data_IF_646243459169
#
_entry.id   IF_646243459169
#
_cell.length_a   1.000
_cell.length_b   1.000
_cell.length_c   1.000
_cell.angle_alpha   90.00
_cell.angle_beta   90.00
_cell.angle_gamma   90.00
#
_symmetry.space_group_name_H-M   'P 1'
#
loop_
_entity.id
_entity.type
_entity.pdbx_description
1 polymer ?
#
# COMPACT_ATOMS: atom_id res chain seq x y z
N UNK A 1 -23.69 30.92 21.12
CA UNK A 1 -23.57 29.61 20.56
C UNK A 1 -22.99 29.58 19.22
N UNK A 2 -21.16 29.20 19.79
CA UNK A 2 -20.60 28.66 18.23
C UNK A 2 -21.10 26.90 17.45
N UNK A 3 -21.74 26.89 16.76
CA UNK A 3 -22.21 25.73 16.02
C UNK A 3 -21.01 25.10 15.81
N UNK A 4 -20.70 24.30 15.70
CA UNK A 4 -19.16 23.77 15.60
C UNK A 4 -19.56 23.03 14.17
N UNK A 5 -19.38 23.26 13.27
CA UNK A 5 -19.31 22.38 12.26
C UNK A 5 -18.81 21.27 12.10
N UNK A 6 -19.10 20.04 12.12
CA UNK A 6 -18.99 19.24 12.18
C UNK A 6 -18.85 18.46 10.29
N UNK A 7 -17.74 18.90 9.80
CA UNK A 7 -17.23 18.46 8.35
C UNK A 7 -17.05 16.50 8.72
N UNK A 8 -18.22 16.04 8.49
CA UNK A 8 -18.62 14.65 8.05
C UNK A 8 -16.95 14.48 7.25
N UNK A 9 -16.30 13.49 8.09
CA UNK A 9 -14.79 13.05 7.91
C UNK A 9 -15.28 11.85 6.48
N UNK A 10 -14.05 12.45 5.34
CA UNK A 10 -14.20 11.30 4.46
C UNK A 10 -14.16 10.01 4.69
N UNK A 11 -15.13 8.83 4.20
CA UNK A 11 -14.76 8.09 4.92
C UNK A 11 -15.33 6.84 3.10
N UNK A 12 -13.83 6.45 2.60
CA UNK A 12 -13.82 5.98 1.36
C UNK A 12 -14.15 4.86 1.86
N UNK A 13 -14.70 3.76 1.41
CA UNK A 13 -15.55 2.54 0.92
C UNK A 13 -14.55 1.67 0.62
N UNK A 14 -13.72 0.66 1.69
CA UNK A 14 -12.02 0.41 1.73
C UNK A 14 -12.20 -1.27 1.25
N UNK A 15 -11.54 -1.78 0.46
CA UNK A 15 -11.72 -3.09 0.39
C UNK A 15 -10.49 -3.77 0.73
N UNK A 16 -9.87 -4.32 1.65
CA UNK A 16 -8.47 -4.81 1.92
C UNK A 16 -8.36 -6.42 1.45
N UNK A 17 -7.61 -6.55 1.24
CA UNK A 17 -6.61 -8.06 0.61
C UNK A 17 -5.41 -8.24 1.02
N UNK A 18 -4.86 -9.30 2.55
CA UNK A 18 -3.86 -9.64 2.72
C UNK A 18 -3.24 -11.27 2.31
N UNK A 19 -2.82 -11.08 0.87
CA UNK A 19 -1.97 -12.36 0.19
C UNK A 19 -1.20 -12.82 1.11
N UNK A 20 -0.48 -14.32 1.07
CA UNK A 20 0.70 -15.29 1.29
C UNK A 20 1.16 -15.67 -0.01
N UNK A 21 2.56 -15.77 -0.45
CA UNK A 21 2.89 -16.96 -0.72
C UNK A 21 3.74 -17.55 0.22
N UNK A 22 3.89 -18.91 0.09
CA UNK A 22 4.44 -19.52 1.16
C UNK A 22 6.46 -19.88 0.40
N UNK A 23 7.35 -19.40 2.04
CA UNK A 23 8.36 -20.18 1.52
C UNK A 23 9.00 -21.35 2.64
N UNK A 24 9.84 -21.57 2.34
CA UNK A 24 10.59 -22.74 3.39
C UNK A 24 11.92 -22.48 3.32
N UNK A 25 12.03 -23.18 4.72
CA UNK A 25 13.78 -23.41 5.00
C UNK A 25 13.92 -23.84 6.54
N UNK A 26 15.11 -24.24 6.48
CA UNK A 26 15.67 -24.10 8.53
C UNK A 26 16.71 -23.04 8.34
N UNK A 27 17.37 -22.57 8.08
CA UNK A 27 18.20 -21.40 7.86
C UNK A 27 17.55 -20.19 7.39
N UNK A 28 18.48 -19.15 7.70
CA UNK A 28 17.85 -17.56 6.85
C UNK A 28 18.46 -18.14 5.14
N UNK A 29 19.46 -18.67 4.74
CA UNK A 29 19.89 -18.87 3.14
C UNK A 29 18.83 -19.61 2.86
N UNK A 30 18.69 -20.91 2.91
CA UNK A 30 17.00 -21.25 2.92
C UNK A 30 16.09 -21.03 2.61
N UNK A 31 15.74 -19.96 3.54
CA UNK A 31 14.61 -18.66 3.28
C UNK A 31 14.94 -18.31 2.20
N UNK A 32 15.91 -17.11 2.44
CA UNK A 32 16.48 -16.46 1.04
C UNK A 32 16.28 -17.12 -0.42
N UNK A 33 17.23 -18.40 -0.75
CA UNK A 33 16.56 -19.11 -1.64
C UNK A 33 15.26 -19.41 -2.41
N UNK A 34 14.52 -19.78 -1.31
CA UNK A 34 12.99 -20.11 -1.51
C UNK A 34 12.13 -18.71 -1.61
N UNK A 35 12.15 -17.85 -0.79
CA UNK A 35 11.79 -16.49 -1.18
C UNK A 35 12.07 -16.15 -2.98
N UNK A 36 13.47 -16.41 -3.27
CA UNK A 36 14.02 -15.86 -4.41
C UNK A 36 13.19 -16.69 -5.99
N UNK A 37 12.66 -17.71 -5.52
CA UNK A 37 12.46 -18.63 -6.49
C UNK A 37 11.10 -18.60 -6.52
N UNK A 38 9.95 -18.24 -5.65
CA UNK A 38 8.69 -18.75 -5.18
C UNK A 38 7.98 -17.12 -5.03
N UNK A 39 9.03 -15.86 -4.79
CA UNK A 39 8.23 -14.88 -4.87
C UNK A 39 7.06 -14.66 -6.12
N UNK A 40 5.84 -14.71 -6.38
CA UNK A 40 5.12 -14.20 -7.62
C UNK A 40 5.76 -12.51 -7.91
N UNK A 41 6.42 -11.66 -7.32
CA UNK A 41 6.42 -10.16 -7.25
C UNK A 41 7.87 -10.18 -7.86
N UNK A 42 7.98 -9.68 -9.51
CA UNK A 42 8.88 -9.56 -10.18
C UNK A 42 8.95 -8.24 -10.73
N UNK A 43 10.04 -7.95 -11.00
CA UNK A 43 10.09 -6.25 -11.90
C UNK A 43 11.91 -7.02 -12.87
N UNK A 44 12.13 -7.11 -14.38
CA UNK A 44 12.49 -7.64 -14.93
C UNK A 44 13.04 -9.38 -14.05
N UNK A 45 14.57 -9.50 -14.21
CA UNK A 45 14.89 -10.06 -13.26
C UNK A 45 14.68 -10.29 -11.63
N UNK A 46 14.41 -9.15 -11.28
CA UNK A 46 14.74 -8.90 -9.84
C UNK A 46 13.38 -9.15 -9.28
N UNK A 47 13.34 -10.23 -8.32
CA UNK A 47 12.03 -10.52 -7.50
C UNK A 47 12.21 -9.95 -5.98
N UNK A 48 11.04 -9.81 -5.79
CA UNK A 48 10.95 -8.65 -4.10
C UNK A 48 9.99 -9.71 -3.47
N UNK A 49 10.03 -9.05 -2.11
CA UNK A 49 9.92 -9.58 -1.14
C UNK A 49 8.41 -9.44 -0.86
N UNK A 50 8.03 -8.66 -1.15
CA UNK A 50 6.39 -7.79 -0.72
C UNK A 50 6.26 -6.66 -1.70
N UNK A 51 5.04 -6.65 -2.34
CA UNK A 51 4.08 -5.81 -2.83
C UNK A 51 2.36 -5.22 -2.17
N UNK A 52 2.89 -3.93 -2.37
CA UNK A 52 1.12 -3.44 -2.14
C UNK A 52 0.43 -2.67 -3.58
N UNK A 53 -0.40 -3.16 -3.64
CA UNK A 53 -1.02 -2.88 -5.26
C UNK A 53 -2.23 -1.59 -4.29
N UNK A 54 -2.86 -0.88 -4.84
CA UNK A 54 -3.88 0.20 -4.61
C UNK A 54 -4.56 0.34 -5.93
N UNK A 55 -5.98 0.62 -6.11
CA UNK A 55 -6.74 1.59 -7.03
C UNK A 55 -7.57 2.00 -6.70
N UNK A 56 -8.48 2.85 -6.85
CA UNK A 56 -9.75 3.95 -6.76
C UNK A 56 -10.52 3.99 -7.87
N UNK A 57 -11.87 3.64 -7.55
CA UNK A 57 -12.92 3.95 -8.51
C UNK A 57 -13.90 4.86 -7.30
N UNK A 58 -14.35 6.18 -8.64
CA UNK A 58 -15.36 7.14 -7.83
C UNK A 58 -16.67 6.98 -8.26
N UNK A 59 -18.03 7.34 -7.46
CA UNK A 59 -19.28 7.27 -8.34
C UNK A 59 -19.73 8.67 -7.47
N UNK A 60 -20.50 9.89 -8.42
CA UNK A 60 -21.47 10.61 -7.95
C UNK A 60 -22.05 10.99 -8.83
N UNK A 61 -22.98 12.34 -8.67
CA UNK A 61 -24.27 13.03 -9.43
C UNK A 61 -23.70 14.37 -9.91
N UNK A 62 -24.10 14.69 -10.67
CA UNK A 62 -24.42 16.18 -10.89
C UNK A 62 -25.64 16.71 -11.10
N UNK A 63 -25.39 18.15 -10.68
CA UNK A 63 -26.20 18.78 -10.84
C UNK A 63 -26.36 20.33 -11.23
N UNK A 64 -26.62 20.72 -12.09
CA UNK A 64 -26.87 22.11 -12.82
C UNK A 64 -27.77 23.34 -12.20
N UNK A 65 -26.99 24.24 -11.37
CA UNK A 65 -27.32 24.92 -10.69
C UNK A 65 -28.27 26.60 -11.67
N UNK A 66 -29.29 26.46 -10.89
CA UNK A 66 -29.68 27.99 -11.89
C UNK A 66 -29.04 29.38 -12.06
N UNK A 67 -27.76 29.20 -11.28
CA UNK A 67 -26.51 30.31 -11.81
C UNK A 67 -25.87 29.76 -13.23
N UNK A 68 -25.97 28.66 -13.86
CA UNK A 68 -25.17 28.09 -14.79
C UNK A 68 -23.74 27.46 -14.07
N UNK A 69 -23.98 27.40 -13.15
CA UNK A 69 -22.88 25.90 -12.04
C UNK A 69 -23.21 24.56 -11.92
N UNK A 70 -22.59 23.90 -10.89
CA UNK A 70 -22.54 22.85 -10.70
C UNK A 70 -22.60 22.19 -9.50
N UNK A 71 -23.11 21.14 -9.22
CA UNK A 71 -23.14 20.85 -7.81
C UNK A 71 -23.16 19.21 -7.61
N UNK A 72 -21.85 18.86 -7.45
CA UNK A 72 -21.90 17.38 -6.61
C UNK A 72 -22.53 16.72 -5.92
N UNK A 73 -23.05 15.55 -6.20
CA UNK A 73 -23.68 14.88 -4.74
C UNK A 73 -23.61 13.65 -4.42
N UNK A 74 -23.48 12.86 -3.48
CA UNK A 74 -23.12 11.66 -2.83
C UNK A 74 -22.16 11.13 -3.39
N UNK A 75 -20.85 11.94 -3.33
CA UNK A 75 -20.14 11.25 -3.68
C UNK A 75 -19.26 10.07 -2.83
N UNK A 76 -18.87 8.99 -3.74
CA UNK A 76 -18.17 7.90 -3.06
C UNK A 76 -17.14 7.66 -3.86
N UNK A 77 -16.10 7.37 -2.81
CA UNK A 77 -14.86 6.36 -3.17
C UNK A 77 -14.45 5.23 -2.34
N UNK A 78 -14.06 4.52 -4.01
CA UNK A 78 -14.25 2.48 -3.28
C UNK A 78 -12.37 2.35 -3.73
N UNK A 79 -11.82 2.11 -2.51
CA UNK A 79 -10.60 1.88 -2.04
C UNK A 79 -10.69 0.29 -2.47
N UNK A 80 -9.78 0.03 -3.53
CA UNK A 80 -8.84 -1.84 -3.12
C UNK A 80 -7.27 -1.89 -3.31
N UNK A 81 -7.24 -2.70 -1.85
CA UNK A 81 -5.70 -2.25 -1.70
C UNK A 81 -5.78 -4.14 -1.36
N UNK A 82 -4.38 -4.41 -1.90
CA UNK A 82 -4.20 -6.04 -2.06
C UNK A 82 -2.63 -5.91 -1.59
N UNK A 83 -2.00 -6.33 -0.39
CA UNK A 83 -0.24 -6.89 0.15
C UNK A 83 -0.35 -8.26 -0.12
N UNK A 84 0.62 -8.41 -0.78
CA UNK A 84 1.13 -10.18 -1.03
C UNK A 84 2.54 -9.88 -0.19
N UNK A 85 2.62 -10.88 0.67
CA UNK A 85 3.59 -10.80 1.93
C UNK A 85 3.67 -12.70 1.99
N UNK A 86 5.32 -12.79 1.72
CA UNK A 86 5.79 -14.19 2.25
C UNK A 86 5.41 -14.96 3.68
N UNK A 87 4.81 -16.03 3.39
CA UNK A 87 4.59 -16.43 4.70
C UNK A 87 5.44 -18.30 4.94
N UNK A 88 6.00 -18.03 6.29
CA UNK A 88 7.47 -18.88 6.39
C UNK A 88 6.20 -20.59 6.80
N UNK A 89 6.71 -21.49 6.31
CA UNK A 89 6.20 -22.81 6.63
C UNK A 89 8.10 -23.33 7.10
N UNK A 90 7.74 -23.25 8.54
CA UNK A 90 9.08 -23.62 8.83
C UNK A 90 9.44 -25.11 8.58
N UNK A 91 10.67 -25.24 8.35
CA UNK A 91 11.38 -26.61 8.39
C UNK A 91 11.52 -27.28 9.74
N UNK A 92 11.59 -28.66 9.99
CA UNK A 92 11.47 -29.17 11.19
C UNK A 92 12.62 -28.99 11.71
N UNK A 93 13.68 -27.85 11.58
CA UNK A 93 14.63 -27.78 12.25
C UNK A 93 15.48 -26.36 12.12
N UNK A 94 14.09 -25.62 11.96
CA UNK A 94 14.63 -24.26 12.32
C UNK A 94 14.61 -23.84 13.53
N UNK A 95 15.67 -23.27 13.32
CA UNK A 95 16.41 -22.35 14.74
C UNK A 95 15.95 -21.31 15.21
N UNK A 96 15.99 -20.96 16.52
CA UNK A 96 15.45 -20.38 17.20
C UNK A 96 15.87 -18.86 16.47
N UNK A 97 17.17 -19.03 16.36
CA UNK A 97 18.35 -17.34 15.71
C UNK A 97 17.40 -16.98 14.50
N UNK A 98 17.26 -18.44 13.61
CA UNK A 98 16.74 -17.82 11.78
C UNK A 98 15.13 -17.37 12.32
N UNK A 99 14.21 -17.94 13.26
CA UNK A 99 13.00 -17.88 13.13
C UNK A 99 13.11 -15.65 14.54
N UNK A 100 13.97 -15.60 14.90
CA UNK A 100 13.96 -14.36 14.87
C UNK A 100 13.92 -13.76 14.04
N UNK A 101 15.29 -13.71 13.07
CA UNK A 101 15.50 -13.24 12.46
C UNK A 101 14.33 -13.09 10.77
N UNK A 102 13.36 -14.15 11.13
CA UNK A 102 12.42 -14.12 10.38
C UNK A 102 11.36 -12.70 10.50
N UNK A 103 11.48 -13.14 12.01
CA UNK A 103 9.97 -12.41 12.33
C UNK A 103 10.49 -10.63 11.99
N UNK A 104 11.43 -10.53 12.74
CA UNK A 104 12.18 -9.28 12.61
C UNK A 104 12.52 -8.63 11.03
N UNK A 105 12.31 -9.34 10.14
CA UNK A 105 12.66 -9.08 8.70
C UNK A 105 11.11 -8.73 8.23
N UNK A 106 9.65 -9.92 8.45
CA UNK A 106 8.44 -10.01 8.08
C UNK A 106 7.63 -8.71 8.64
N UNK A 107 8.33 -8.39 10.18
CA UNK A 107 7.54 -6.88 10.79
C UNK A 107 8.26 -5.90 9.67
N UNK A 108 9.60 -5.72 9.52
CA UNK A 108 9.58 -4.79 8.71
C UNK A 108 9.35 -4.64 7.30
N UNK A 109 9.38 -5.69 6.48
CA UNK A 109 8.70 -5.49 4.89
C UNK A 109 7.02 -5.55 5.18
N UNK A 110 6.80 -5.77 6.40
CA UNK A 110 5.05 -5.46 6.56
C UNK A 110 4.60 -4.24 6.56
N UNK A 111 5.79 -3.55 7.73
CA UNK A 111 5.79 -2.08 7.55
C UNK A 111 5.49 -1.22 6.51
N UNK A 112 6.93 -1.67 5.84
CA UNK A 112 7.10 -0.77 4.70
C UNK A 112 5.91 -0.63 3.69
N UNK A 113 5.57 -2.09 3.50
CA UNK A 113 3.86 -2.58 2.64
C UNK A 113 2.82 -1.97 3.00
N UNK A 114 2.52 -1.27 4.41
CA UNK A 114 2.17 -0.75 5.30
C UNK A 114 2.05 0.88 4.84
N UNK A 115 3.10 1.58 4.21
CA UNK A 115 3.14 2.81 4.13
C UNK A 115 2.70 3.28 2.69
N UNK A 116 2.32 2.19 1.60
CA UNK A 116 1.89 2.29 0.11
C UNK A 116 0.38 2.13 0.20
N UNK A 117 -0.27 1.05 1.61
CA UNK A 117 -1.97 1.37 1.59
C UNK A 117 -2.36 2.45 2.51
N UNK A 118 -1.60 3.14 3.14
CA UNK A 118 -1.46 4.25 3.34
C UNK A 118 -1.70 5.52 2.67
N UNK A 119 -0.75 5.06 1.87
CA UNK A 119 -1.13 6.54 0.68
C UNK A 119 -2.25 6.10 0.04
N UNK A 120 -2.62 5.02 -0.46
CA UNK A 120 -3.84 4.92 -1.05
C UNK A 120 -5.06 5.37 -0.59
N UNK A 121 -5.15 4.88 0.76
CA UNK A 121 -6.02 5.83 1.36
C UNK A 121 -6.39 7.11 1.92
N UNK A 122 -5.00 7.51 2.06
CA UNK A 122 -4.83 9.06 1.63
C UNK A 122 -5.74 9.61 0.34
N UNK A 123 -5.34 9.40 -0.27
CA UNK A 123 -5.30 9.36 -1.72
C UNK A 123 -7.24 9.26 -2.22
N UNK A 124 -7.85 8.18 -1.44
CA UNK A 124 -9.27 8.31 -1.56
C UNK A 124 -9.87 9.17 -0.31
N UNK A 125 -9.43 9.29 0.59
CA UNK A 125 -10.08 9.99 1.29
C UNK A 125 -9.83 11.88 0.90
N UNK A 126 -8.63 12.08 0.39
CA UNK A 126 -8.45 13.07 -0.30
C UNK A 126 -9.52 13.79 -1.48
N UNK A 127 -9.60 12.76 -2.58
CA UNK A 127 -10.69 12.55 -3.54
C UNK A 127 -11.81 12.83 -2.87
N UNK A 128 -12.28 11.96 -2.03
CA UNK A 128 -13.77 12.11 -1.53
C UNK A 128 -14.36 13.68 -0.91
N UNK A 129 -13.04 14.15 -0.11
CA UNK A 129 -13.26 15.50 0.38
C UNK A 129 -13.38 16.45 -0.57
N UNK A 130 -12.47 16.51 -1.57
CA UNK A 130 -12.33 17.52 -2.73
C UNK A 130 -13.75 17.96 -3.19
N UNK A 131 -14.60 16.54 -3.28
CA UNK A 131 -15.52 16.22 -3.90
C UNK A 131 -17.51 16.40 -3.08
N UNK A 132 -17.08 16.26 -1.50
CA UNK A 132 -17.94 16.56 -0.59
C UNK A 132 -18.45 17.83 -0.51
N UNK A 133 -19.59 17.97 -1.02
CA UNK A 133 -20.12 20.09 -1.02
C UNK A 133 -19.76 20.52 -2.22
N UNK A 134 -19.15 19.61 -2.98
CA UNK A 134 -18.54 20.65 -4.09
C UNK A 134 -19.73 21.46 -5.02
N UNK A 135 -19.50 22.61 -4.70
CA UNK A 135 -20.79 23.81 -5.72
C UNK A 135 -19.77 24.59 -6.24
N UNK A 136 -19.67 24.65 -7.42
CA UNK A 136 -18.88 26.05 -8.68
C UNK A 136 -19.73 26.57 -9.24
N UNK A 137 -19.28 27.69 -10.16
CA UNK A 137 -19.89 28.47 -11.03
C UNK A 137 -19.86 27.63 -12.37
N UNK A 138 -19.25 26.76 -12.70
CA UNK A 138 -18.25 26.52 -13.81
C UNK A 138 -20.09 25.01 -14.11
N UNK A 139 -19.92 24.58 -15.52
CA UNK A 139 -21.06 23.83 -16.41
C UNK A 139 -20.85 22.57 -15.11
N UNK A 140 -21.73 21.55 -15.23
CA UNK A 140 -20.82 20.16 -14.74
C UNK A 140 -20.54 19.51 -15.65
N UNK A 141 -20.76 19.43 -16.92
CA UNK A 141 -19.68 19.43 -17.96
C UNK A 141 -17.95 19.28 -17.37
N UNK A 142 -17.82 20.74 -17.61
CA UNK A 142 -16.47 21.29 -17.21
C UNK A 142 -15.97 20.61 -15.61
N UNK A 143 -17.21 20.49 -14.39
CA UNK A 143 -16.98 20.33 -13.13
C UNK A 143 -16.34 18.68 -13.13
N UNK A 144 -17.17 17.69 -14.37
CA UNK A 144 -16.59 16.64 -14.45
C UNK A 144 -15.03 16.21 -14.86
N UNK A 145 -14.61 16.96 -15.95
CA UNK A 145 -13.28 17.41 -16.52
C UNK A 145 -12.43 17.24 -15.41
N UNK A 146 -12.44 18.15 -14.53
CA UNK A 146 -11.84 19.18 -13.88
C UNK A 146 -11.34 17.84 -12.74
N UNK A 147 -12.78 17.40 -11.96
CA UNK A 147 -12.43 16.27 -10.56
C UNK A 147 -11.60 15.26 -11.30
N UNK A 148 -11.95 14.78 -13.01
CA UNK A 148 -11.31 13.61 -13.28
C UNK A 148 -10.11 13.91 -13.48
N UNK A 149 -9.25 15.06 -14.13
CA UNK A 149 -8.05 15.33 -14.36
C UNK A 149 -7.02 15.57 -12.57
N UNK A 150 -8.41 16.25 -11.86
CA UNK A 150 -7.63 16.25 -10.46
C UNK A 150 -6.99 15.00 -9.38
N UNK A 151 -8.11 14.34 -10.03
CA UNK A 151 -7.80 12.87 -9.36
C UNK A 151 -7.07 11.99 -10.03
N UNK A 152 -6.41 12.19 -11.38
CA UNK A 152 -5.52 11.39 -11.83
C UNK A 152 -3.96 11.95 -11.53
N UNK A 153 -4.36 13.34 -11.41
CA UNK A 153 -3.05 14.16 -11.40
C UNK A 153 -2.63 13.85 -9.89
N UNK A 154 -3.56 13.64 -8.72
CA UNK A 154 -3.11 13.32 -7.21
C UNK A 154 -3.18 11.91 -7.50
N UNK A 155 -3.29 10.81 -8.15
CA UNK A 155 -3.18 9.77 -8.25
C UNK A 155 -1.78 9.10 -8.47
N UNK A 156 -1.49 10.08 -9.85
CA UNK A 156 0.13 9.97 -10.26
C UNK A 156 1.04 10.60 -9.52
N UNK A 157 0.63 11.44 -8.61
CA UNK A 157 2.02 12.20 -7.61
C UNK A 157 2.27 10.99 -6.04
N UNK A 158 1.14 10.78 -6.18
CA UNK A 158 1.57 9.54 -4.91
C UNK A 158 1.86 7.82 -5.37
N UNK A 159 1.65 7.86 -6.59
CA UNK A 159 2.45 6.41 -7.05
C UNK A 159 3.53 7.03 -7.55
N UNK A 160 3.83 7.90 -7.71
CA UNK A 160 5.31 8.52 -8.01
C UNK A 160 5.88 8.50 -6.53
N UNK A 161 5.63 9.06 -5.43
CA UNK A 161 6.35 9.18 -4.10
C UNK A 161 6.26 7.93 -3.37
N UNK A 162 5.37 6.39 -4.08
CA UNK A 162 5.45 5.27 -3.61
C UNK A 162 6.86 4.65 -4.56
N UNK A 163 6.88 4.87 -5.31
CA UNK A 163 8.45 4.48 -6.45
C UNK A 163 9.55 5.52 -5.68
N UNK A 164 9.51 6.54 -5.39
CA UNK A 164 10.52 7.52 -4.90
C UNK A 164 11.17 6.62 -3.27
N UNK A 165 9.79 6.60 -2.65
CA UNK A 165 10.19 5.86 -1.28
C UNK A 165 10.47 4.34 -1.39
N UNK A 166 10.06 3.95 -2.63
CA UNK A 166 11.13 1.90 -3.05
C UNK A 166 12.36 2.45 -3.21
N UNK A 167 12.51 3.58 -4.19
CA UNK A 167 13.92 3.40 -5.02
C UNK A 167 15.01 4.22 -3.52
N UNK A 168 14.29 5.03 -2.34
CA UNK A 168 15.30 5.97 -1.45
C UNK A 168 15.55 4.41 0.20
N UNK A 169 14.50 3.79 0.07
CA UNK A 169 14.46 2.78 1.24
C UNK A 169 15.11 1.66 0.61
N UNK A 170 15.54 1.29 -0.91
CA UNK A 170 15.98 0.14 -1.53
C UNK A 170 14.69 -0.93 -1.15
N UNK A 171 13.08 -0.73 -1.28
CA UNK A 171 12.06 -1.28 -1.48
C UNK A 171 12.25 -1.93 -0.04
N UNK A 172 12.37 -0.79 1.16
CA UNK A 172 12.59 -1.77 2.95
C UNK A 172 13.72 -2.13 3.36
N UNK A 173 13.84 -1.91 2.47
CA UNK A 173 15.72 -3.13 2.64
C UNK A 173 16.78 -1.82 3.78
N UNK A 174 16.45 -0.37 4.06
CA UNK A 174 17.32 0.40 4.62
C UNK A 174 16.44 0.38 6.29
N UNK A 175 14.93 -0.24 6.09
CA UNK A 175 14.19 -0.20 6.54
C UNK A 175 14.10 -1.24 7.48
N UNK A 176 14.76 -2.32 7.35
CA UNK A 176 14.47 -3.90 8.22
C UNK A 176 14.36 -4.68 6.95
N UNK A 177 13.94 -4.36 6.12
CA UNK A 177 13.27 -5.44 5.55
C UNK A 177 14.55 -5.92 4.55
N UNK A 178 15.22 -6.83 4.83
CA UNK A 178 16.49 -7.71 4.38
C UNK A 178 16.65 -8.55 5.80
N UNK A 179 16.85 -10.01 5.13
CA UNK A 179 17.50 -10.75 5.54
C UNK A 179 18.94 -11.42 5.82
N UNK A 180 19.17 -11.21 7.00
CA UNK A 180 20.70 -11.68 7.34
C UNK A 180 21.46 -12.91 7.88
N UNK A 181 22.08 -13.52 6.52
CA UNK A 181 22.56 -14.51 6.58
C UNK A 181 23.50 -15.04 7.38
N UNK A 182 24.40 -13.69 7.94
CA UNK A 182 24.90 -14.39 9.09
C UNK A 182 24.74 -15.09 10.83
N UNK A 183 23.50 -14.74 11.03
CA UNK A 183 22.77 -15.55 11.61
C UNK A 183 22.64 -16.60 11.81
N UNK A 184 22.93 -17.11 10.94
CA UNK A 184 23.02 -19.02 10.24
C UNK A 184 24.20 -19.11 10.73
N UNK A 185 25.62 -18.57 10.52
CA UNK A 185 26.90 -18.35 10.95
C UNK A 185 27.22 -18.69 12.56
N UNK A 186 26.61 -17.75 13.40
CA UNK A 186 26.61 -17.85 14.03
C UNK A 186 26.17 -18.87 15.52
N UNK A 187 25.13 -19.37 15.08
CA UNK A 187 24.63 -20.92 15.20
C UNK A 187 26.00 -22.09 15.17
N UNK A 188 26.47 -21.50 13.69
CA UNK A 188 27.20 -22.81 14.17
C UNK A 188 28.62 -23.05 14.22
N UNK A 189 28.85 -21.70 15.23
CA UNK A 189 30.32 -21.63 16.09
C UNK A 189 29.53 -21.78 17.45
N UNK A 190 28.29 -21.76 17.61
CA UNK A 190 28.08 -22.03 18.81
C UNK A 190 27.61 -23.78 19.32
N UNK A 191 27.61 -24.70 17.59
CA UNK A 191 27.69 -25.92 18.01
C UNK A 191 28.50 -26.90 18.14
N UNK A 192 30.06 -26.02 18.07
CA UNK A 192 31.14 -26.54 18.02
C UNK A 192 32.01 -26.91 19.47
#
# INVERSE_FOLDING_TARGET
>A
MLLASHQAKAKPVTDFELQHYEVTGSTIAEIKRSMAKKSPIRTGNKGFGGVTVWSLDTTYTTVETPDGGCEVRDPKVFLKVKIVLPKLRPGPRLSRQARAEWERFLGALRAHEMLHAKNGLYTAETIEKRMTNLRTKVSCHRTKEVLNQGSQALISNITQRDRDMDRDTRHGETQGAYLDDRVDLHQQAVRR
#
